data_IF_172436419029
#
_entry.id   IF_172436419029
#
_cell.length_a   1.000
_cell.length_b   1.000
_cell.length_c   1.000
_cell.angle_alpha   90.00
_cell.angle_beta   90.00
_cell.angle_gamma   90.00
#
_symmetry.space_group_name_H-M   'P 1'
#
loop_
_entity.id
_entity.type
_entity.pdbx_description
1 polymer ?
#
# COMPACT_ATOMS: atom_id res chain seq x y z
N UNK A 1 33.99 9.99 34.23
CA UNK A 1 32.57 9.14 33.57
C UNK A 1 31.61 9.71 33.89
N UNK A 2 30.94 10.43 32.71
CA UNK A 2 29.69 11.04 33.36
C UNK A 2 28.96 9.83 32.83
N UNK A 3 28.39 9.24 33.73
CA UNK A 3 27.66 8.05 33.97
C UNK A 3 25.89 8.73 33.04
N UNK A 4 25.53 8.90 31.92
CA UNK A 4 24.21 9.72 31.19
C UNK A 4 23.46 8.36 31.19
N UNK A 5 22.17 8.60 31.78
CA UNK A 5 21.65 7.35 32.18
C UNK A 5 20.92 6.51 30.53
N UNK A 6 20.73 5.60 29.82
CA UNK A 6 20.86 4.77 29.17
C UNK A 6 19.22 4.67 28.84
N UNK A 7 18.81 5.60 28.06
CA UNK A 7 17.17 5.79 27.20
C UNK A 7 17.52 4.42 26.25
N UNK A 8 16.26 3.87 26.09
CA UNK A 8 15.88 2.78 24.83
C UNK A 8 14.90 2.71 24.33
N UNK A 9 14.37 3.12 23.38
CA UNK A 9 13.43 3.03 22.06
C UNK A 9 13.10 2.04 21.81
N UNK A 10 11.88 1.31 20.99
CA UNK A 10 11.86 0.24 19.86
C UNK A 10 10.88 0.51 19.07
N UNK A 11 10.21 -0.47 18.00
CA UNK A 11 9.39 -0.45 17.27
C UNK A 11 9.56 -1.85 16.77
N UNK A 12 8.23 -2.25 16.26
CA UNK A 12 8.32 -3.53 15.14
C UNK A 12 7.61 -3.09 13.60
N UNK A 13 8.39 -3.76 12.80
CA UNK A 13 8.45 -2.91 11.41
C UNK A 13 7.70 -3.76 10.91
N UNK A 14 6.54 -4.19 10.20
CA UNK A 14 6.31 -5.36 9.33
C UNK A 14 6.62 -4.85 7.68
N UNK A 15 7.88 -5.07 7.41
CA UNK A 15 8.34 -5.26 6.23
C UNK A 15 9.75 -5.89 6.83
N UNK A 16 10.22 -6.34 5.41
CA UNK A 16 11.50 -7.12 5.35
C UNK A 16 12.80 -6.15 5.70
N UNK A 17 13.87 -6.97 6.64
CA UNK A 17 15.05 -6.17 6.83
C UNK A 17 15.81 -5.37 6.18
N UNK A 18 16.01 -6.04 5.13
CA UNK A 18 16.25 -5.24 3.48
C UNK A 18 15.57 -3.72 3.60
N UNK A 19 14.33 -3.69 3.04
CA UNK A 19 13.45 -2.48 3.24
C UNK A 19 13.39 -1.57 4.18
N UNK A 20 13.82 -2.22 5.44
CA UNK A 20 13.85 -1.37 6.82
C UNK A 20 15.00 -0.79 6.53
N UNK A 21 15.93 -1.24 6.54
CA UNK A 21 17.45 -0.90 6.95
C UNK A 21 17.79 -0.07 5.59
N UNK A 22 17.19 -0.13 4.14
CA UNK A 22 17.35 1.30 3.19
C UNK A 22 16.89 2.84 3.67
N UNK A 23 15.55 2.15 3.70
CA UNK A 23 14.64 3.32 4.32
C UNK A 23 15.15 4.17 5.50
N UNK A 24 15.60 3.64 6.40
CA UNK A 24 16.39 4.26 7.92
C UNK A 24 18.09 5.09 7.14
N UNK A 25 18.80 4.69 5.95
CA UNK A 25 19.77 4.67 5.66
C UNK A 25 19.91 5.91 4.45
N UNK A 26 19.15 5.84 3.57
CA UNK A 26 19.29 6.63 2.60
C UNK A 26 18.63 8.01 2.37
N UNK A 27 19.04 8.98 2.09
CA UNK A 27 18.71 10.71 2.46
C UNK A 27 17.67 10.71 2.09
N UNK A 28 17.11 10.62 1.31
CA UNK A 28 15.79 10.38 0.68
C UNK A 28 14.73 10.09 1.17
N UNK A 29 15.00 8.76 2.12
CA UNK A 29 13.92 8.22 3.19
C UNK A 29 14.19 8.77 4.12
N UNK A 30 15.20 9.47 5.35
CA UNK A 30 15.45 10.25 6.25
C UNK A 30 14.52 11.51 5.86
N UNK A 31 14.48 12.37 4.77
CA UNK A 31 14.03 13.54 4.79
C UNK A 31 12.72 13.18 5.02
N UNK A 32 11.52 12.19 4.82
CA UNK A 32 10.34 11.67 5.10
C UNK A 32 10.17 11.50 6.44
N UNK A 33 10.81 10.88 7.22
CA UNK A 33 10.44 10.15 8.23
C UNK A 33 11.11 11.12 9.38
N UNK A 34 11.95 11.41 9.29
CA UNK A 34 12.80 11.93 10.41
C UNK A 34 12.69 13.57 10.73
N UNK A 35 11.46 13.52 11.75
CA UNK A 35 10.72 14.88 12.55
C UNK A 35 10.13 14.24 13.70
N UNK A 36 10.23 15.34 14.77
CA UNK A 36 9.23 14.35 15.99
C UNK A 36 8.10 14.92 15.96
N UNK A 37 7.49 16.05 14.85
CA UNK A 37 5.59 16.08 15.22
C UNK A 37 5.78 16.66 13.26
N UNK A 38 4.13 16.96 13.18
CA UNK A 38 3.56 17.57 11.96
C UNK A 38 4.56 18.89 11.99
N UNK A 39 4.57 19.58 12.80
CA UNK A 39 5.34 21.22 12.35
C UNK A 39 6.81 21.23 12.53
N UNK A 40 7.48 19.74 12.49
CA UNK A 40 8.94 20.13 11.97
C UNK A 40 8.89 19.33 10.19
N UNK A 41 10.15 19.74 10.02
CA UNK A 41 10.16 18.87 8.63
C UNK A 41 11.98 18.66 8.81
N UNK A 42 12.65 17.88 7.83
CA UNK A 42 13.70 17.71 7.57
C UNK A 42 14.00 18.29 5.83
N UNK A 43 14.75 19.33 6.15
CA UNK A 43 14.93 19.65 4.79
C UNK A 43 16.09 18.94 3.85
N UNK A 44 17.37 19.03 4.62
CA UNK A 44 18.13 18.01 4.11
C UNK A 44 18.78 17.07 4.95
N UNK A 45 19.06 16.13 4.18
CA UNK A 45 19.80 14.95 5.01
C UNK A 45 21.24 14.39 3.73
N UNK A 46 22.29 13.88 4.36
CA UNK A 46 23.60 13.81 3.71
C UNK A 46 24.01 12.46 4.70
N UNK A 47 24.68 11.09 3.95
CA UNK A 47 25.01 10.15 4.77
C UNK A 47 25.95 9.13 4.65
N UNK A 48 27.00 9.37 4.98
CA UNK A 48 28.53 8.17 4.27
C UNK A 48 28.19 7.14 5.61
N UNK A 49 27.38 5.91 4.87
CA UNK A 49 27.35 5.22 6.06
C UNK A 49 28.12 3.70 6.15
N UNK A 50 29.30 4.44 6.64
CA UNK A 50 30.44 3.33 6.88
C UNK A 50 31.43 3.67 8.52
N UNK A 51 31.89 2.81 8.82
CA UNK A 51 32.86 3.01 10.43
C UNK A 51 33.67 4.48 9.82
N UNK A 52 34.01 5.87 10.31
CA UNK A 52 34.46 6.66 10.51
C UNK A 52 33.67 7.82 9.49
N UNK A 53 32.34 7.48 8.72
CA UNK A 53 31.73 8.60 7.95
C UNK A 53 30.72 8.88 8.99
N UNK A 54 30.48 10.11 8.04
CA UNK A 54 29.80 11.09 9.19
C UNK A 54 28.05 11.26 8.12
N UNK A 55 27.29 11.61 9.04
CA UNK A 55 25.62 11.88 8.51
C UNK A 55 25.24 13.05 9.13
N UNK A 56 24.46 13.94 8.46
CA UNK A 56 23.77 15.09 8.60
C UNK A 56 22.29 15.15 8.22
N UNK A 57 21.93 15.55 8.97
CA UNK A 57 20.10 16.02 9.16
C UNK A 57 19.62 17.27 9.64
N UNK A 58 19.57 18.32 8.77
CA UNK A 58 18.88 20.01 9.04
C UNK A 58 17.56 19.76 9.28
N UNK A 59 17.50 19.70 10.68
CA UNK A 59 15.53 19.93 10.98
C UNK A 59 15.50 21.23 11.41
N UNK A 60 14.04 21.42 10.88
CA UNK A 60 13.78 22.68 11.24
C UNK A 60 11.99 23.00 11.52
N UNK A 61 11.28 23.95 12.25
CA UNK A 61 10.23 23.99 12.05
C UNK A 61 9.85 24.67 10.97
N UNK A 62 8.55 23.94 10.37
CA UNK A 62 7.98 24.65 9.17
C UNK A 62 7.75 26.07 8.72
N UNK A 63 7.64 27.01 10.03
CA UNK A 63 7.25 28.40 10.29
C UNK A 63 8.44 28.81 10.08
N UNK A 64 9.57 28.16 10.03
CA UNK A 64 10.97 29.16 9.73
C UNK A 64 11.70 29.28 11.48
N UNK A 65 10.68 29.44 12.58
CA UNK A 65 11.06 30.10 13.71
C UNK A 65 12.53 29.54 14.08
N UNK A 66 12.83 28.46 13.96
CA UNK A 66 13.62 27.13 14.48
C UNK A 66 14.16 26.36 13.51
N UNK A 67 15.99 26.19 13.34
CA UNK A 67 16.42 24.50 13.34
C UNK A 67 17.77 24.84 13.75
N UNK A 68 17.72 23.58 13.77
CA UNK A 68 19.28 22.85 13.89
C UNK A 68 19.87 21.71 13.00
N UNK A 69 21.26 21.53 13.31
CA UNK A 69 21.71 20.14 12.21
C UNK A 69 21.89 19.60 13.64
N UNK A 70 21.13 18.08 13.32
CA UNK A 70 21.86 16.49 13.80
C UNK A 70 22.49 16.06 13.06
N UNK A 71 23.97 15.67 13.61
CA UNK A 71 24.71 15.26 12.77
C UNK A 71 25.81 14.13 14.13
N UNK A 72 26.17 13.68 13.41
CA UNK A 72 27.19 12.12 14.25
C UNK A 72 28.50 11.61 12.78
N UNK A 73 29.39 10.99 13.65
CA UNK A 73 30.30 10.19 13.11
C UNK A 73 29.94 8.99 13.76
N UNK A 74 29.94 7.60 12.73
CA UNK A 74 29.78 6.22 12.80
C UNK A 74 31.01 5.98 13.65
N UNK A 75 30.74 4.91 14.84
CA UNK A 75 31.83 4.29 15.04
C UNK A 75 31.34 2.73 14.72
N UNK A 76 30.06 2.02 14.28
CA UNK A 76 30.50 0.68 13.80
C UNK A 76 29.07 0.93 12.60
N UNK A 77 29.11 0.11 11.78
CA UNK A 77 27.73 0.20 10.66
C UNK A 77 28.65 -1.77 10.19
N UNK A 78 27.42 -2.48 10.63
CA UNK A 78 27.29 -3.57 10.30
C UNK A 78 25.83 -4.04 9.49
N UNK A 79 25.97 -3.86 8.28
CA UNK A 79 24.76 -4.09 6.91
C UNK A 79 23.76 -5.12 7.88
N UNK A 80 22.68 -4.78 7.89
CA UNK A 80 21.42 -5.12 8.34
C UNK A 80 21.47 -5.49 9.92
N UNK A 81 21.91 -5.70 10.75
CA UNK A 81 22.55 -5.41 11.87
C UNK A 81 22.54 -4.46 13.13
N UNK A 82 23.66 -3.42 13.20
CA UNK A 82 23.74 -2.74 13.94
C UNK A 82 24.52 -1.11 13.11
N UNK A 83 23.95 -0.06 13.58
CA UNK A 83 25.06 1.08 13.60
C UNK A 83 24.77 1.85 15.10
N UNK A 84 26.07 2.37 15.11
CA UNK A 84 26.24 2.68 16.52
C UNK A 84 26.90 4.40 16.06
N UNK A 85 26.88 5.61 16.32
CA UNK A 85 27.64 6.98 16.53
C UNK A 85 27.63 7.38 17.46
N UNK A 86 29.01 8.57 17.45
CA UNK A 86 28.49 9.51 18.46
C UNK A 86 28.46 10.71 17.85
N UNK A 87 27.82 11.40 18.78
CA UNK A 87 27.19 12.97 18.56
C UNK A 87 28.16 13.63 18.81
N UNK A 88 28.20 15.13 18.25
CA UNK A 88 29.02 16.15 18.58
C UNK A 88 29.20 16.54 20.07
N UNK A 89 28.29 16.01 20.88
CA UNK A 89 28.67 16.14 22.39
C UNK A 89 28.98 15.10 23.27
N UNK A 90 29.33 14.18 22.38
CA UNK A 90 29.94 13.01 22.53
C UNK A 90 28.89 11.97 23.22
N UNK A 91 27.78 12.28 23.29
CA UNK A 91 26.99 10.95 23.45
C UNK A 91 26.84 10.27 22.49
N UNK A 92 26.58 9.09 23.29
CA UNK A 92 26.41 7.82 21.92
C UNK A 92 24.97 7.46 22.25
N UNK A 93 24.94 6.57 20.56
CA UNK A 93 23.61 6.13 20.41
C UNK A 93 24.08 4.69 19.45
N UNK A 94 23.65 4.01 20.26
CA UNK A 94 23.48 2.44 19.38
C UNK A 94 22.06 1.93 18.70
N UNK A 95 21.97 2.00 17.12
CA UNK A 95 20.34 1.05 16.81
C UNK A 95 20.71 -0.57 16.23
N UNK A 96 19.90 -1.25 16.59
CA UNK A 96 19.87 -2.88 16.02
C UNK A 96 19.12 -2.90 15.36
N UNK A 97 19.25 -4.10 14.48
CA UNK A 97 17.93 -4.47 13.43
C UNK A 97 17.90 -5.99 13.96
N UNK A 98 16.81 -6.71 13.66
CA UNK A 98 16.43 -8.01 13.91
C UNK A 98 15.16 -8.44 13.31
N UNK A 99 15.63 -9.55 12.49
CA UNK A 99 14.20 -10.39 12.27
C UNK A 99 13.44 -10.92 13.33
N UNK A 100 11.88 -11.03 12.98
CA UNK A 100 11.35 -12.01 13.88
C UNK A 100 9.40 -12.09 13.25
N UNK A 101 8.77 -13.25 13.46
CA UNK A 101 7.97 -13.57 12.89
C UNK A 101 6.98 -12.34 12.42
N UNK A 102 7.01 -11.21 12.79
CA UNK A 102 6.26 -9.66 13.16
C UNK A 102 6.91 -8.89 12.52
N UNK A 103 8.06 -9.00 11.45
CA UNK A 103 8.95 -7.98 10.90
C UNK A 103 10.03 -7.70 11.25
N UNK A 104 10.98 -6.44 11.17
CA UNK A 104 11.95 -6.39 11.34
C UNK A 104 12.26 -5.70 12.89
N UNK A 105 12.00 -5.65 14.10
CA UNK A 105 12.68 -4.65 15.54
C UNK A 105 13.65 -4.65 15.30
N UNK A 106 13.48 -2.70 15.50
CA UNK A 106 14.33 -1.94 15.56
C UNK A 106 15.03 -1.27 16.93
N UNK A 107 15.70 -1.13 17.70
CA UNK A 107 16.00 -0.97 18.94
C UNK A 107 17.07 0.15 19.41
N UNK A 108 16.82 1.46 19.32
CA UNK A 108 17.57 2.69 19.38
C UNK A 108 18.29 2.52 21.11
N UNK A 109 19.26 2.68 21.78
CA UNK A 109 19.88 3.64 23.02
C UNK A 109 20.46 4.17 22.68
N UNK A 110 20.27 5.22 23.70
CA UNK A 110 21.16 6.32 23.50
C UNK A 110 21.61 7.36 24.95
N UNK A 111 22.35 7.62 24.97
CA UNK A 111 22.69 8.46 26.16
C UNK A 111 22.28 9.50 26.10
N UNK A 112 21.33 9.93 27.34
CA UNK A 112 20.54 11.02 27.77
C UNK A 112 21.27 12.04 28.08
N UNK A 113 20.43 13.32 27.63
CA UNK A 113 21.71 14.90 28.04
C UNK A 113 21.11 15.53 29.52
N UNK A 114 21.76 15.99 30.06
CA UNK A 114 21.13 16.61 31.15
C UNK A 114 20.29 17.93 30.59
N UNK A 115 19.75 18.44 30.09
CA UNK A 115 19.26 19.69 30.43
C UNK A 115 17.64 19.12 30.19
N UNK A 116 17.12 18.23 29.12
CA UNK A 116 15.65 17.84 29.41
C UNK A 116 15.45 16.30 30.17
N UNK A 117 14.20 16.35 30.51
CA UNK A 117 13.87 14.93 31.63
C UNK A 117 14.12 13.73 30.64
N UNK A 118 14.57 13.09 31.13
CA UNK A 118 14.90 11.41 30.40
C UNK A 118 13.16 11.03 30.20
N UNK A 119 12.09 11.38 30.67
CA UNK A 119 10.65 11.22 29.58
C UNK A 119 10.38 11.84 28.63
N UNK A 120 10.57 13.42 28.73
CA UNK A 120 10.78 13.63 27.28
C UNK A 120 11.58 13.43 26.09
N UNK A 121 13.07 13.26 26.88
CA UNK A 121 13.47 12.66 25.49
C UNK A 121 13.16 11.41 24.76
N UNK A 122 12.87 10.26 25.70
CA UNK A 122 12.12 9.08 25.40
C UNK A 122 11.51 8.80 24.61
N UNK A 123 10.24 9.91 24.95
CA UNK A 123 8.88 10.75 24.36
C UNK A 123 9.25 11.11 22.98
N UNK A 124 10.12 12.10 22.72
CA UNK A 124 10.61 12.70 21.40
C UNK A 124 11.60 11.96 20.47
N UNK A 125 11.94 11.16 20.94
CA UNK A 125 12.84 9.96 20.18
C UNK A 125 11.80 8.74 19.90
N UNK A 126 10.76 8.50 20.75
CA UNK A 126 10.15 7.43 20.21
C UNK A 126 9.03 7.85 19.28
N UNK A 127 8.88 9.16 19.02
CA UNK A 127 7.94 9.88 18.28
C UNK A 127 8.33 9.52 16.63
N UNK A 128 9.92 9.96 16.98
CA UNK A 128 10.39 9.69 15.29
C UNK A 128 10.52 8.64 14.57
N UNK A 129 10.93 7.71 15.95
CA UNK A 129 10.85 5.73 15.54
C UNK A 129 9.67 5.69 14.91
N UNK A 130 8.39 6.08 16.05
CA UNK A 130 6.89 5.62 15.38
C UNK A 130 6.83 6.63 13.94
N UNK A 131 6.93 7.25 13.07
CA UNK A 131 7.37 8.06 12.20
C UNK A 131 7.82 7.17 11.18
N UNK A 132 9.12 6.87 11.71
CA UNK A 132 9.93 6.15 10.53
C UNK A 132 9.29 4.81 10.50
N UNK A 133 8.57 3.74 11.85
CA UNK A 133 7.60 2.67 11.04
C UNK A 133 5.96 3.29 10.25
N UNK A 134 5.71 4.01 10.51
CA UNK A 134 4.72 4.61 9.67
C UNK A 134 5.16 4.81 8.25
N UNK A 135 5.89 5.49 7.89
CA UNK A 135 6.84 5.64 6.20
C UNK A 135 7.14 4.52 5.79
N UNK A 136 7.61 3.51 6.51
CA UNK A 136 8.06 2.20 6.01
C UNK A 136 7.05 1.48 6.22
N UNK A 137 5.88 1.36 6.47
CA UNK A 137 4.84 0.45 6.24
C UNK A 137 3.43 0.80 5.73
N UNK A 138 3.78 2.40 4.96
CA UNK A 138 2.61 3.00 4.19
C UNK A 138 2.66 2.41 2.60
N UNK A 139 1.27 1.19 2.37
CA UNK A 139 1.36 0.83 1.33
C UNK A 139 0.96 2.09 0.21
N UNK A 140 1.94 2.45 -0.90
CA UNK A 140 1.32 3.12 -1.74
C UNK A 140 0.39 2.89 -2.62
N UNK A 141 0.29 1.59 -2.72
CA UNK A 141 -0.93 1.74 -3.78
C UNK A 141 -2.10 0.73 -3.05
N UNK A 142 -3.01 1.44 -3.17
CA UNK A 142 -4.79 1.03 -1.90
C UNK A 142 -5.58 1.04 -3.00
N UNK A 143 -5.93 -0.66 -3.02
CA UNK A 143 -7.74 -0.96 -3.81
C UNK A 143 -8.76 0.11 -3.55
N UNK A 144 -9.43 0.77 -4.06
CA UNK A 144 -10.50 0.91 -4.31
C UNK A 144 -11.73 0.90 -4.47
N UNK A 145 -13.07 0.87 -4.08
CA UNK A 145 -13.90 0.21 -4.01
C UNK A 145 -15.00 1.27 -4.44
N UNK A 146 -15.92 1.68 -5.62
CA UNK A 146 -16.95 2.17 -5.50
C UNK A 146 -18.38 1.85 -5.27
N UNK A 147 -19.39 1.97 -4.80
CA UNK A 147 -20.66 1.71 -4.42
C UNK A 147 -21.38 2.70 -4.89
N UNK A 148 -22.96 2.36 -5.00
CA UNK A 148 -23.81 3.65 -4.94
C UNK A 148 -24.23 3.82 -3.83
N UNK A 149 -24.36 3.04 -2.70
CA UNK A 149 -24.89 3.45 -1.38
C UNK A 149 -24.67 2.26 -0.64
N UNK A 150 -23.87 1.33 -0.56
CA UNK A 150 -23.68 -0.22 0.00
C UNK A 150 -22.42 -0.05 0.50
N UNK A 151 -21.48 0.85 0.74
CA UNK A 151 -19.41 0.43 0.86
C UNK A 151 -19.52 0.50 2.32
N UNK A 152 -20.05 0.61 3.35
CA UNK A 152 -19.92 0.38 5.05
C UNK A 152 -20.32 -1.24 4.68
N UNK A 153 -21.76 -1.50 4.05
CA UNK A 153 -22.57 -2.53 4.32
C UNK A 153 -20.90 -3.27 3.68
N UNK A 154 -20.82 -3.29 2.63
CA UNK A 154 -19.93 -4.13 1.90
C UNK A 154 -18.92 -4.89 2.65
N UNK A 155 -17.83 -3.52 3.27
CA UNK A 155 -16.66 -3.86 3.79
C UNK A 155 -17.00 -3.81 5.53
N UNK A 156 -17.78 -3.90 6.00
CA UNK A 156 -18.51 -4.99 7.29
C UNK A 156 -18.94 -6.43 6.73
N UNK A 157 -19.44 -6.75 5.96
CA UNK A 157 -19.21 -8.25 5.61
C UNK A 157 -18.16 -8.66 4.98
N UNK A 158 -17.05 -7.78 4.23
CA UNK A 158 -15.91 -8.54 3.97
C UNK A 158 -15.00 -8.58 4.97
N UNK A 159 -15.09 -7.70 6.32
CA UNK A 159 -13.97 -8.18 7.06
C UNK A 159 -14.61 -9.00 7.85
N UNK A 160 -16.01 -10.05 7.63
CA UNK A 160 -16.29 -11.08 8.55
C UNK A 160 -15.77 -11.90 7.96
N UNK A 161 -15.65 -12.26 6.98
CA UNK A 161 -14.97 -13.64 6.11
C UNK A 161 -13.43 -13.58 6.36
N UNK A 162 -12.46 -12.33 6.78
CA UNK A 162 -11.28 -12.58 6.41
C UNK A 162 -10.42 -12.26 7.99
N UNK A 163 -9.92 -13.72 8.76
CA UNK A 163 -9.01 -13.05 9.82
C UNK A 163 -7.84 -11.83 9.97
N UNK A 164 -7.61 -11.39 11.03
CA UNK A 164 -6.71 -10.02 10.92
C UNK A 164 -7.40 -8.68 9.74
N UNK A 165 -8.57 -8.63 10.10
CA UNK A 165 -9.77 -7.55 9.21
C UNK A 165 -10.26 -6.52 9.96
N UNK A 166 -10.46 -5.62 9.95
CA UNK A 166 -10.81 -4.39 10.86
C UNK A 166 -11.56 -3.13 10.09
N UNK A 167 -13.02 -2.52 10.76
CA UNK A 167 -12.67 -0.74 10.41
C UNK A 167 -11.80 -0.14 10.41
N UNK A 168 -11.08 0.69 9.49
CA UNK A 168 -10.54 1.66 9.96
C UNK A 168 -11.07 3.08 10.12
N UNK A 169 -11.63 3.62 9.12
CA UNK A 169 -12.52 5.34 9.72
C UNK A 169 -13.98 4.90 8.73
N UNK A 170 -14.81 5.45 9.51
CA UNK A 170 -15.73 5.79 8.49
C UNK A 170 -15.98 7.39 8.51
N UNK A 171 -16.37 7.67 7.66
CA UNK A 171 -16.59 9.87 7.39
C UNK A 171 -17.85 9.78 6.60
N UNK A 172 -18.21 10.46 6.74
CA UNK A 172 -19.61 11.43 5.64
C UNK A 172 -19.12 12.94 5.37
N UNK A 173 -18.85 12.92 3.78
CA UNK A 173 -18.89 14.09 3.21
C UNK A 173 -20.64 14.70 3.05
N UNK A 174 -20.82 15.48 3.91
CA UNK A 174 -21.70 16.33 3.08
C UNK A 174 -21.50 17.45 2.37
N UNK A 175 -22.75 18.04 1.41
CA UNK A 175 -22.79 18.76 0.41
C UNK A 175 -21.68 18.80 -0.89
N UNK A 176 -21.56 17.14 -1.26
CA UNK A 176 -20.64 16.99 -2.27
C UNK A 176 -21.56 17.58 -3.77
N UNK A 177 -20.95 17.71 -4.97
CA UNK A 177 -21.86 18.03 -6.33
C UNK A 177 -22.62 16.59 -6.30
N UNK A 178 -22.49 15.87 -5.69
CA UNK A 178 -22.89 14.44 -5.81
C UNK A 178 -23.62 13.98 -4.70
N UNK A 179 -24.33 14.41 -3.70
CA UNK A 179 -24.66 14.62 -2.40
C UNK A 179 -23.97 14.00 -1.10
N UNK A 180 -24.76 13.71 -0.41
CA UNK A 180 -23.88 12.79 0.83
C UNK A 180 -22.68 11.58 0.24
N UNK A 181 -21.74 11.64 0.71
CA UNK A 181 -20.83 10.47 0.43
C UNK A 181 -20.34 9.96 1.49
N UNK A 182 -20.05 8.72 1.40
CA UNK A 182 -20.21 8.18 2.83
C UNK A 182 -18.40 7.20 2.08
N UNK A 183 -17.45 7.17 3.25
CA UNK A 183 -16.29 6.98 2.53
C UNK A 183 -15.72 6.02 4.16
N UNK A 184 -14.92 5.31 3.35
CA UNK A 184 -15.13 3.78 4.70
C UNK A 184 -13.65 2.70 4.11
N UNK A 185 -12.84 3.15 5.22
CA UNK A 185 -11.51 2.71 5.51
C UNK A 185 -11.33 1.22 6.00
N UNK A 186 -10.84 0.21 5.35
CA UNK A 186 -10.77 -0.82 6.16
C UNK A 186 -9.12 -1.50 6.04
N UNK A 187 -9.63 -2.99 7.01
CA UNK A 187 -8.56 -3.73 6.16
C UNK A 187 -8.46 -5.29 6.32
N UNK A 188 -8.16 -6.16 4.95
CA UNK A 188 -8.96 -7.26 5.21
C UNK A 188 -7.25 -8.51 5.02
N UNK A 189 -7.43 -9.21 5.69
CA UNK A 189 -5.94 -9.98 5.82
C UNK A 189 -5.10 -9.02 5.96
N UNK A 190 -4.69 -7.76 6.99
CA UNK A 190 -3.98 -6.74 6.86
C UNK A 190 -3.77 -6.18 5.90
N UNK A 191 -4.28 -6.57 4.62
CA UNK A 191 -3.86 -5.58 3.14
C UNK A 191 -5.57 -4.14 3.50
N UNK A 192 -4.84 -3.10 3.67
CA UNK A 192 -5.84 -2.04 3.40
C UNK A 192 -6.66 -1.61 2.23
N UNK A 193 -7.86 -1.40 2.39
CA UNK A 193 -8.94 -0.43 1.57
C UNK A 193 -9.35 0.69 1.56
N UNK A 194 -9.79 0.77 0.63
CA UNK A 194 -10.65 1.92 0.58
C UNK A 194 -12.02 1.51 -0.01
N UNK A 195 -13.26 2.56 0.59
CA UNK A 195 -14.28 2.26 -0.30
C UNK A 195 -15.32 3.85 0.23
N UNK A 196 -16.43 4.26 -1.04
CA UNK A 196 -17.04 4.80 -0.87
C UNK A 196 -18.26 4.64 -1.38
N UNK A 197 -19.68 5.22 -0.90
CA UNK A 197 -20.96 5.35 -1.58
C UNK A 197 -21.10 6.37 -2.16
N UNK A 198 -21.57 7.00 -3.41
CA UNK A 198 -21.65 7.78 -4.30
C UNK A 198 -22.19 7.34 -5.50
N UNK A 199 -23.36 7.54 -5.13
CA UNK A 199 -23.73 6.54 -7.16
C UNK A 199 -25.60 7.57 -7.14
N UNK A 200 -26.01 6.72 -8.36
CA UNK A 200 -25.30 5.91 -9.12
C UNK A 200 -25.10 6.13 -10.56
N UNK A 201 -23.24 5.94 -10.33
CA UNK A 201 -22.44 6.25 -11.87
C UNK A 201 -21.84 5.52 -12.33
N UNK A 202 -21.18 4.29 -11.48
CA UNK A 202 -20.46 3.18 -11.94
C UNK A 202 -20.94 1.89 -10.87
N UNK A 203 -21.08 0.56 -12.02
CA UNK A 203 -21.07 -0.39 -11.55
C UNK A 203 -20.00 -1.74 -11.74
N UNK A 204 -19.77 -2.50 -10.98
CA UNK A 204 -19.06 -3.44 -10.98
C UNK A 204 -18.95 -4.31 -12.06
N UNK A 205 -17.97 -4.47 -12.58
CA UNK A 205 -17.96 -6.08 -13.59
C UNK A 205 -16.91 -6.77 -13.18
N UNK A 206 -16.39 -7.61 -14.00
CA UNK A 206 -15.75 -8.53 -13.87
C UNK A 206 -13.78 -8.37 -14.17
N UNK A 207 -13.95 -7.01 -14.72
CA UNK A 207 -12.36 -6.43 -15.53
C UNK A 207 -11.37 -6.54 -14.33
N UNK A 208 -11.56 -6.35 -13.23
CA UNK A 208 -10.97 -6.15 -12.05
C UNK A 208 -11.41 -7.25 -10.80
N UNK A 209 -10.68 -8.18 -10.33
CA UNK A 209 -11.38 -9.20 -9.57
C UNK A 209 -10.33 -9.50 -8.23
N UNK A 210 -10.85 -9.80 -7.12
CA UNK A 210 -9.56 -10.10 -5.87
C UNK A 210 -9.64 -11.45 -6.36
N UNK A 211 -8.71 -11.92 -6.46
CA UNK A 211 -7.76 -13.43 -6.33
C UNK A 211 -7.22 -13.64 -5.05
N UNK A 212 -8.02 -14.67 -3.70
CA UNK A 212 -8.17 -14.95 -2.20
C UNK A 212 -7.00 -16.20 -2.39
N UNK A 213 -6.26 -16.23 -2.14
CA UNK A 213 -5.19 -17.39 -1.45
C UNK A 213 -5.68 -17.94 -0.41
N UNK A 214 -6.51 -19.72 -0.35
CA UNK A 214 -6.89 -20.18 0.73
C UNK A 214 -6.22 -21.24 0.72
N UNK A 215 -5.55 -21.35 2.38
CA UNK A 215 -4.94 -22.69 2.42
C UNK A 215 -5.58 -23.74 2.84
N UNK A 216 -6.96 -24.32 3.00
CA UNK A 216 -7.57 -25.05 2.81
C UNK A 216 -9.00 -25.47 2.27
N UNK A 217 -9.21 -26.65 1.51
CA UNK A 217 -10.90 -26.56 1.51
C UNK A 217 -11.90 -25.66 2.02
N UNK A 218 -11.89 -25.84 3.41
CA UNK A 218 -12.78 -25.67 4.24
C UNK A 218 -12.55 -24.16 4.18
N UNK A 219 -11.45 -23.56 4.08
CA UNK A 219 -11.47 -21.91 4.18
C UNK A 219 -12.08 -21.03 2.61
N UNK A 220 -11.86 -22.22 1.45
CA UNK A 220 -12.69 -21.65 0.37
C UNK A 220 -14.19 -21.83 -0.12
N UNK A 221 -14.70 -23.16 0.50
CA UNK A 221 -15.99 -23.57 0.70
C UNK A 221 -16.64 -22.12 1.49
N UNK A 222 -16.49 -22.26 2.94
CA UNK A 222 -17.03 -20.81 3.90
C UNK A 222 -16.74 -19.89 2.93
N UNK A 223 -16.20 -19.04 2.51
CA UNK A 223 -15.73 -17.81 1.90
C UNK A 223 -16.69 -17.94 0.41
N UNK A 224 -16.75 -19.34 -0.62
CA UNK A 224 -17.75 -19.36 -1.68
C UNK A 224 -19.07 -19.43 -0.66
N UNK A 225 -19.26 -19.88 0.03
CA UNK A 225 -20.71 -20.07 -0.08
C UNK A 225 -21.45 -18.66 0.59
N UNK A 226 -20.37 -17.72 1.26
CA UNK A 226 -20.60 -15.98 1.81
C UNK A 226 -20.75 -15.36 0.59
N UNK A 227 -19.99 -15.29 -0.31
CA UNK A 227 -19.44 -14.60 -1.62
C UNK A 227 -20.89 -14.78 -2.70
N UNK A 228 -20.98 -15.85 -2.98
CA UNK A 228 -22.37 -16.93 -3.93
C UNK A 228 -23.48 -16.25 -3.24
N UNK A 229 -24.02 -16.22 -2.18
CA UNK A 229 -24.91 -15.80 -1.65
C UNK A 229 -25.77 -14.61 -1.99
N UNK A 230 -26.92 -14.70 -3.23
CA UNK A 230 -27.09 -13.49 -3.89
C UNK A 230 -26.39 -13.25 -4.90
N UNK A 231 -25.50 -13.17 -5.24
CA UNK A 231 -24.30 -12.69 -6.27
C UNK A 231 -24.29 -13.66 -7.78
N UNK A 232 -23.32 -13.59 -7.95
CA UNK A 232 -23.34 -14.70 -9.89
C UNK A 232 -22.35 -15.36 -9.94
N UNK A 233 -22.67 -16.36 -10.33
CA UNK A 233 -21.30 -17.23 -10.75
C UNK A 233 -20.56 -17.56 -11.75
N UNK A 234 -19.76 -16.70 -12.07
CA UNK A 234 -18.63 -16.89 -13.40
C UNK A 234 -18.04 -18.13 -13.84
N UNK A 235 -17.21 -18.60 -12.48
CA UNK A 235 -16.86 -20.21 -12.71
C UNK A 235 -17.15 -20.77 -11.69
N UNK A 236 -18.18 -22.29 -11.72
CA UNK A 236 -17.95 -23.00 -10.95
C UNK A 236 -16.75 -22.94 -9.68
N UNK A 237 -17.29 -23.33 -8.76
CA UNK A 237 -16.44 -23.75 -7.40
C UNK A 237 -15.81 -25.23 -8.05
N UNK A 238 -15.08 -25.58 -8.63
CA UNK A 238 -14.70 -27.08 -9.16
C UNK A 238 -13.05 -27.47 -9.17
N UNK A 239 -13.09 -28.94 -9.56
CA UNK A 239 -11.18 -28.66 -9.90
C UNK A 239 -11.17 -28.37 -11.54
N UNK A 240 -9.70 -27.56 -11.46
CA UNK A 240 -9.25 -27.02 -12.84
C UNK A 240 -8.24 -27.36 -13.39
N UNK A 241 -7.72 -27.46 -14.44
CA UNK A 241 -6.17 -27.71 -14.84
C UNK A 241 -5.14 -27.40 -14.17
N UNK A 242 -5.61 -25.97 -13.86
CA UNK A 242 -4.53 -25.03 -13.15
C UNK A 242 -4.90 -24.58 -11.19
N UNK A 243 -5.85 -25.38 -10.97
CA UNK A 243 -6.17 -25.30 -9.55
C UNK A 243 -7.04 -26.83 -8.92
N UNK A 244 -6.67 -27.46 -8.26
CA UNK A 244 -7.19 -28.82 -7.29
C UNK A 244 -9.23 -28.30 -7.14
N UNK A 245 -9.09 -26.63 -6.82
CA UNK A 245 -9.99 -26.30 -5.80
C UNK A 245 -10.44 -24.84 -6.23
N UNK A 246 -11.36 -23.82 -7.51
CA UNK A 246 -10.75 -22.39 -7.91
C UNK A 246 -12.63 -22.30 -8.09
N UNK A 247 -12.86 -21.33 -7.56
CA UNK A 247 -14.34 -20.46 -8.26
C UNK A 247 -14.20 -19.18 -8.76
N UNK A 248 -15.55 -18.51 -9.50
CA UNK A 248 -14.94 -17.21 -9.76
C UNK A 248 -16.82 -16.47 -9.28
N UNK A 249 -16.53 -15.96 -8.92
CA UNK A 249 -18.09 -15.11 -8.39
C UNK A 249 -18.42 -13.90 -8.78
N UNK A 250 -18.84 -12.90 -8.59
CA UNK A 250 -19.71 -11.39 -8.14
C UNK A 250 -20.61 -11.83 -7.07
N UNK A 251 -20.02 -10.89 -6.13
CA UNK A 251 -20.93 -11.14 -5.03
C UNK A 251 -22.55 -10.35 -4.91
N UNK A 252 -22.84 -10.38 -3.85
CA UNK A 252 -24.57 -9.42 -3.85
C UNK A 252 -23.78 -7.95 -3.80
N UNK A 253 -22.96 -7.54 -3.81
CA UNK A 253 -22.59 -5.80 -4.11
C UNK A 253 -22.16 -5.88 -5.62
N UNK A 254 -21.96 -6.99 -6.43
CA UNK A 254 -21.42 -6.64 -7.78
C UNK A 254 -19.97 -7.11 -7.59
N UNK A 255 -18.73 -7.11 -6.53
CA UNK A 255 -17.67 -7.26 -6.71
C UNK A 255 -17.15 -8.62 -7.05
N UNK A 256 -16.28 -8.60 -7.67
CA UNK A 256 -15.46 -9.82 -8.11
C UNK A 256 -14.22 -10.47 -7.69
N UNK A 257 -14.83 -11.80 -7.16
CA UNK A 257 -14.06 -12.51 -6.45
C UNK A 257 -13.55 -14.07 -6.75
N UNK A 258 -12.10 -14.54 -6.89
CA UNK A 258 -11.74 -15.56 -7.36
C UNK A 258 -11.05 -16.13 -6.12
N UNK A 259 -11.54 -17.25 -5.69
CA UNK A 259 -11.61 -18.17 -4.78
C UNK A 259 -10.04 -19.30 -5.05
N UNK A 260 -8.97 -19.90 -4.78
CA UNK A 260 -8.03 -20.59 -5.14
C UNK A 260 -7.46 -21.53 -4.03
N UNK A 261 -7.63 -22.75 -3.82
CA UNK A 261 -6.92 -23.80 -2.89
C UNK A 261 -5.08 -23.41 -3.13
N UNK A 262 -4.28 -23.14 -2.31
CA UNK A 262 -2.79 -23.15 -2.56
C UNK A 262 -2.47 -24.26 -2.35
N UNK A 263 -0.90 -24.64 -2.86
CA UNK A 263 -0.80 -25.83 -2.50
C UNK A 263 0.47 -25.36 -1.08
N UNK A 264 0.34 -26.41 -0.65
CA UNK A 264 0.89 -26.18 1.29
C UNK A 264 2.42 -26.01 0.43
N UNK A 265 2.75 -24.70 1.45
CA UNK A 265 4.30 -24.04 1.81
C UNK A 265 4.45 -23.18 0.57
N UNK A 266 3.28 -22.68 -0.29
CA UNK A 266 3.91 -21.12 -0.37
C UNK A 266 3.16 -19.91 0.35
N UNK A 267 3.59 -18.99 0.85
CA UNK A 267 2.94 -18.14 1.21
C UNK A 267 3.32 -16.95 0.42
N UNK A 268 1.92 -16.56 0.04
CA UNK A 268 1.53 -15.45 -1.26
C UNK A 268 0.76 -14.37 -0.13
N UNK A 269 0.38 -13.13 -1.24
CA UNK A 269 -0.34 -12.35 -0.93
C UNK A 269 -1.81 -12.82 -0.75
N UNK A 270 -2.07 -12.75 0.73
CA UNK A 270 -3.45 -13.47 0.65
C UNK A 270 -4.75 -13.12 -0.17
N UNK A 271 -4.88 -11.87 -0.43
CA UNK A 271 -5.61 -11.02 -1.76
C UNK A 271 -4.73 -10.28 -2.57
N UNK A 272 -4.97 -10.47 -4.15
CA UNK A 272 -4.10 -10.26 -4.81
C UNK A 272 -5.09 -9.55 -6.19
N UNK A 273 -5.21 -8.07 -6.39
CA UNK A 273 -5.95 -7.41 -7.21
C UNK A 273 -5.79 -8.43 -8.70
N UNK A 274 -6.61 -9.00 -9.28
CA UNK A 274 -6.17 -9.21 -10.60
C UNK A 274 -7.10 -8.31 -11.95
N UNK A 275 -6.04 -7.72 -13.06
CA UNK A 275 -6.97 -7.22 -14.26
C UNK A 275 -6.88 -8.01 -15.07
N UNK A 276 -8.12 -8.08 -15.15
CA UNK A 276 -9.17 -8.79 -16.98
C UNK A 276 -8.70 -7.99 -18.34
N UNK A 277 -8.12 -8.13 -18.85
CA UNK A 277 -7.96 -7.13 -19.82
C UNK A 277 -9.00 -7.90 -21.36
N UNK A 278 -10.34 -7.53 -21.52
CA UNK A 278 -11.07 -7.76 -21.85
C UNK A 278 -11.16 -6.70 -23.30
N UNK A 279 -11.84 -7.03 -24.34
CA UNK A 279 -13.18 -6.35 -24.99
C UNK A 279 -11.74 -5.57 -26.12
N UNK A 280 -11.62 -4.38 -25.81
CA UNK A 280 -11.17 -3.26 -26.88
C UNK A 280 -9.77 -3.49 -26.36
N UNK A 281 -8.98 -4.04 -25.36
CA UNK A 281 -7.97 -3.99 -24.78
C UNK A 281 -7.56 -5.50 -24.32
N UNK A 282 -8.09 -6.37 -24.78
CA UNK A 282 -8.19 -7.57 -24.92
C UNK A 282 -6.41 -7.82 -25.94
N UNK A 283 -5.23 -8.71 -25.57
CA UNK A 283 -4.29 -8.54 -25.72
C UNK A 283 -3.19 -8.20 -25.80
N UNK A 284 -3.46 -7.03 -24.74
CA UNK A 284 -2.51 -6.22 -24.06
C UNK A 284 -2.14 -6.34 -22.29
N UNK A 285 -2.66 -7.01 -22.03
CA UNK A 285 -2.42 -7.72 -20.78
C UNK A 285 -0.19 -6.98 -20.34
N UNK A 286 0.06 -8.02 -20.96
CA UNK A 286 1.46 -8.18 -20.77
C UNK A 286 1.82 -6.74 -21.41
N UNK A 287 1.80 -5.91 -22.17
CA UNK A 287 2.26 -4.87 -22.76
C UNK A 287 2.00 -3.54 -21.06
N UNK A 288 0.63 -4.33 -20.40
CA UNK A 288 0.60 -2.92 -19.20
C UNK A 288 1.05 -3.60 -18.14
N UNK A 289 1.69 -4.40 -17.62
CA UNK A 289 2.40 -4.64 -16.32
C UNK A 289 3.94 -4.41 -16.76
N UNK A 290 4.34 -4.41 -18.28
CA UNK A 290 5.49 -4.14 -18.58
C UNK A 290 5.63 -2.27 -18.34
N UNK A 291 4.32 -1.49 -18.80
CA UNK A 291 4.40 -0.20 -18.43
C UNK A 291 4.21 0.06 -16.64
N UNK A 292 3.33 -0.86 -16.50
CA UNK A 292 3.42 -0.42 -15.12
C UNK A 292 4.58 -0.41 -13.99
N UNK A 293 5.41 -1.43 -14.44
CA UNK A 293 6.93 -1.78 -13.85
C UNK A 293 7.95 -0.85 -14.00
N UNK A 294 7.54 -0.33 -15.22
CA UNK A 294 8.86 1.20 -15.54
C UNK A 294 7.95 2.51 -14.51
N UNK A 295 6.74 2.31 -14.56
CA UNK A 295 6.41 3.62 -14.44
C UNK A 295 6.48 3.58 -12.58
N UNK A 296 6.58 2.26 -11.85
CA UNK A 296 6.14 2.11 -10.49
C UNK A 296 8.17 1.73 -10.29
N UNK A 297 8.39 2.54 -9.15
CA UNK A 297 10.03 2.42 -8.56
C UNK A 297 10.14 0.80 -8.02
N UNK A 298 9.57 0.63 -7.07
CA UNK A 298 9.85 -0.76 -6.40
C UNK A 298 8.90 -1.58 -6.63
N UNK A 299 9.18 -2.39 -7.96
CA UNK A 299 8.88 -3.15 -9.27
C UNK A 299 8.94 -4.56 -9.46
N UNK A 300 8.62 -5.35 -10.17
CA UNK A 300 8.83 -6.50 -10.57
C UNK A 300 8.17 -7.11 -11.01
N UNK A 301 8.43 -7.78 -12.11
CA UNK A 301 7.47 -8.49 -12.83
C UNK A 301 7.97 -9.85 -12.56
N UNK A 302 6.67 -10.95 -12.17
CA UNK A 302 7.19 -12.15 -11.91
C UNK A 302 6.85 -13.13 -13.26
N UNK A 303 5.95 -14.46 -13.02
CA UNK A 303 5.49 -15.23 -13.93
C UNK A 303 5.01 -14.79 -14.93
N UNK A 304 4.56 -15.20 -16.26
CA UNK A 304 4.59 -14.76 -17.33
C UNK A 304 4.19 -15.76 -17.77
N UNK A 305 2.75 -16.32 -18.20
CA UNK A 305 2.15 -17.79 -19.08
C UNK A 305 1.22 -17.29 -19.91
N UNK A 306 1.71 -17.88 -21.20
CA UNK A 306 0.73 -17.63 -22.07
C UNK A 306 -0.19 -18.84 -22.54
N UNK A 307 -1.09 -18.45 -23.73
CA UNK A 307 -1.77 -19.56 -23.88
C UNK A 307 -1.67 -20.32 -24.91
N UNK A 308 -1.63 -21.55 -24.91
CA UNK A 308 -1.08 -22.32 -25.60
C UNK A 308 -2.38 -22.75 -27.25
N UNK A 309 -1.87 -22.84 -27.77
CA UNK A 309 -2.84 -23.70 -29.19
C UNK A 309 -4.39 -23.98 -28.57
N UNK A 310 -5.38 -23.46 -28.99
CA UNK A 310 -6.90 -23.94 -28.74
C UNK A 310 -7.16 -24.00 -27.17
N UNK A 311 -6.45 -23.16 -26.54
CA UNK A 311 -6.59 -22.42 -24.96
C UNK A 311 -7.80 -21.38 -24.68
N UNK A 312 -7.12 -20.66 -25.75
CA UNK A 312 -8.24 -19.49 -25.76
C UNK A 312 -8.96 -19.16 -27.10
N UNK A 313 -10.38 -18.47 -27.15
CA UNK A 313 -11.63 -18.81 -28.22
C UNK A 313 -11.20 -17.59 -28.84
N UNK A 314 -10.68 -16.50 -27.99
CA UNK A 314 -10.57 -15.04 -28.16
C UNK A 314 -9.43 -15.10 -29.24
N UNK A 315 -9.71 -14.16 -30.36
CA UNK A 315 -8.36 -14.40 -31.32
C UNK A 315 -7.28 -13.52 -30.71
N UNK A 316 -7.32 -12.06 -29.99
CA UNK A 316 -6.68 -11.70 -29.18
C UNK A 316 -5.75 -11.78 -28.18
N UNK A 317 -5.96 -12.57 -27.52
CA UNK A 317 -5.98 -12.90 -25.85
C UNK A 317 -4.24 -13.92 -26.19
N UNK A 318 -3.76 -13.46 -25.22
CA UNK A 318 -2.20 -13.91 -25.81
C UNK A 318 -1.46 -14.16 -24.17
N UNK A 319 -1.75 -14.06 -22.97
CA UNK A 319 -1.56 -14.42 -21.84
C UNK A 319 -2.56 -14.77 -21.08
N UNK A 320 -2.59 -15.95 -20.38
CA UNK A 320 -3.08 -16.54 -19.38
C UNK A 320 -3.36 -15.98 -18.20
N UNK A 321 -1.84 -15.72 -17.34
CA UNK A 321 -1.77 -15.32 -16.66
C UNK A 321 -0.33 -14.52 -16.49
N UNK A 322 -0.43 -13.72 -15.82
CA UNK A 322 1.13 -12.73 -15.15
C UNK A 322 0.91 -12.02 -14.41
N UNK A 323 2.06 -12.40 -13.33
CA UNK A 323 2.19 -12.09 -11.84
C UNK A 323 3.14 -10.95 -11.93
N UNK A 324 2.72 -9.85 -11.43
CA UNK A 324 3.83 -8.50 -11.24
C UNK A 324 3.81 -7.91 -9.81
N UNK A 325 4.34 -7.22 -9.25
CA UNK A 325 4.36 -6.19 -7.90
C UNK A 325 4.81 -4.85 -8.13
N UNK A 326 4.13 -4.11 -7.55
CA UNK A 326 3.92 -2.51 -7.29
C UNK A 326 3.94 -1.98 -6.51
N UNK A 327 5.02 -1.41 -5.85
CA UNK A 327 5.56 -0.67 -4.06
C UNK A 327 4.78 -1.46 -3.31
N UNK A 328 5.14 -3.04 -3.15
CA UNK A 328 4.91 -4.15 -2.44
C UNK A 328 3.47 -4.66 -2.40
N UNK A 329 2.77 -4.14 -3.54
CA UNK A 329 1.19 -4.59 -3.32
C UNK A 329 1.92 -5.90 -4.77
N UNK A 330 1.34 -7.21 -4.81
CA UNK A 330 1.25 -8.38 -5.52
C UNK A 330 -0.10 -7.88 -6.27
N UNK A 331 -0.11 -8.36 -7.67
CA UNK A 331 -0.98 -8.09 -8.79
C UNK A 331 -0.92 -9.24 -9.52
N UNK A 332 -2.22 -9.53 -9.68
CA UNK A 332 -1.78 -10.46 -11.79
C UNK A 332 -2.62 -9.93 -12.72
N UNK A 333 -2.46 -10.38 -13.89
CA UNK A 333 -3.04 -9.79 -15.21
C UNK A 333 -2.84 -10.90 -16.18
N UNK A 334 -4.27 -10.84 -17.12
CA UNK A 334 -4.32 -11.58 -18.09
C UNK A 334 -5.06 -11.53 -19.01
N UNK A 335 -4.76 -11.62 -20.08
CA UNK A 335 -6.15 -11.21 -21.42
C UNK A 335 -7.23 -12.28 -21.50
N UNK A 336 -8.53 -12.03 -21.65
CA UNK A 336 -9.96 -12.60 -21.47
C UNK A 336 -9.61 -13.87 -22.65
N UNK A 337 -9.66 -15.20 -22.19
CA UNK A 337 -9.33 -16.42 -23.45
C UNK A 337 -10.90 -16.28 -23.76
N UNK A 338 -11.72 -15.53 -23.49
CA UNK A 338 -13.19 -16.04 -24.23
C UNK A 338 -13.81 -14.62 -24.66
N UNK A 339 -14.62 -14.23 -25.45
CA UNK A 339 -15.50 -12.99 -26.04
C UNK A 339 -15.96 -11.82 -24.49
N UNK A 340 -16.06 -10.68 -24.26
CA UNK A 340 -16.82 -10.53 -23.07
C UNK A 340 -16.75 -8.78 -23.59
N UNK A 341 -18.25 -8.37 -23.01
CA UNK A 341 -18.70 -6.96 -23.38
C UNK A 341 -18.44 -6.31 -22.62
N UNK A 342 -17.37 -6.16 -21.51
CA UNK A 342 -16.64 -5.10 -21.08
C UNK A 342 -15.44 -4.54 -20.74
N UNK A 343 -15.24 -3.38 -20.33
CA UNK A 343 -13.76 -2.79 -20.29
C UNK A 343 -13.79 -2.35 -18.74
N UNK A 344 -12.95 -1.81 -18.26
CA UNK A 344 -12.25 -1.57 -17.11
C UNK A 344 -13.40 -0.13 -16.68
N UNK A 345 -13.62 0.00 -15.50
CA UNK A 345 -14.18 1.18 -14.87
C UNK A 345 -13.80 1.85 -14.03
N UNK A 346 -14.40 2.88 -13.32
CA UNK A 346 -14.31 3.25 -12.30
C UNK A 346 -14.98 2.72 -10.82
N UNK A 347 -15.89 1.83 -11.11
CA UNK A 347 -16.23 1.05 -10.06
C UNK A 347 -14.75 0.68 -8.91
N UNK A 348 -14.08 0.27 -9.16
CA UNK A 348 -12.76 -0.54 -9.03
C UNK A 348 -11.61 0.28 -9.27
N UNK A 349 -11.04 0.89 -8.50
CA UNK A 349 -9.54 1.89 -9.11
C UNK A 349 -8.50 1.41 -7.88
N UNK A 350 -7.23 1.93 -8.22
CA UNK A 350 -6.15 2.23 -7.58
C UNK A 350 -5.75 3.26 -7.41
N UNK A 351 -5.93 3.89 -6.06
CA UNK A 351 -5.28 5.04 -5.20
C UNK A 351 -3.82 5.06 -5.03
N UNK A 352 -2.90 5.84 -5.61
CA UNK A 352 -1.34 5.94 -5.59
C UNK A 352 -1.50 7.34 -4.40
N UNK A 353 -1.07 6.91 -3.41
CA UNK A 353 -0.62 8.04 -2.28
C UNK A 353 0.76 8.52 -2.32
N UNK A 354 1.08 9.65 -2.67
CA UNK A 354 1.93 10.71 -3.39
C UNK A 354 2.80 11.79 -2.02
N UNK A 355 3.83 11.36 -1.71
CA UNK A 355 4.45 12.16 -0.44
C UNK A 355 4.39 13.93 -1.04
N UNK A 356 4.34 14.13 -1.97
CA UNK A 356 4.89 15.38 -2.82
C UNK A 356 4.17 15.67 -3.97
N UNK A 357 4.25 16.85 -4.39
CA UNK A 357 4.02 17.56 -5.45
C UNK A 357 4.65 17.05 -6.63
N UNK A 358 5.83 16.76 -6.65
CA UNK A 358 6.79 16.03 -7.51
C UNK A 358 6.31 14.68 -7.88
N UNK A 359 5.76 13.53 -6.96
CA UNK A 359 5.32 12.51 -7.39
C UNK A 359 4.08 13.01 -7.73
N UNK A 360 2.99 13.38 -7.57
CA UNK A 360 1.39 13.66 -8.12
C UNK A 360 1.85 14.14 -9.81
N UNK A 361 2.55 14.90 -10.25
CA UNK A 361 3.28 15.29 -11.19
C UNK A 361 3.67 14.06 -12.13
N UNK A 362 4.23 13.57 -11.61
CA UNK A 362 4.73 12.23 -12.12
C UNK A 362 3.75 11.33 -12.39
N UNK A 363 3.21 10.87 -11.42
CA UNK A 363 1.92 9.94 -11.78
C UNK A 363 1.01 10.15 -12.65
N UNK A 364 0.88 11.31 -12.20
CA UNK A 364 -0.33 11.91 -13.29
C UNK A 364 0.19 12.40 -15.04
N UNK A 365 1.26 12.59 -14.94
CA UNK A 365 1.78 12.47 -16.55
C UNK A 365 2.07 11.30 -17.13
N UNK A 366 2.61 10.41 -16.05
CA UNK A 366 2.39 8.91 -16.84
C UNK A 366 1.05 7.92 -16.46
N UNK A 367 0.06 8.40 -15.63
CA UNK A 367 -0.92 7.87 -15.75
C UNK A 367 -2.50 8.07 -16.62
N UNK A 368 -2.15 9.36 -16.75
CA UNK A 368 -3.44 10.28 -17.33
C UNK A 368 -3.19 9.93 -18.88
N UNK A 369 -4.14 9.42 -19.69
CA UNK A 369 -4.01 8.84 -21.28
C UNK A 369 -5.81 9.62 -21.33
N UNK A 370 -6.95 9.53 -20.76
CA UNK A 370 -7.86 9.91 -21.20
C UNK A 370 -8.26 11.19 -20.52
N UNK A 371 -8.02 12.30 -21.23
CA UNK A 371 -8.77 13.90 -20.16
C UNK A 371 -10.03 13.80 -20.00
N UNK A 372 -11.07 13.39 -20.36
CA UNK A 372 -12.29 13.79 -19.93
C UNK A 372 -12.77 12.31 -18.58
N UNK A 373 -12.09 11.82 -18.62
CA UNK A 373 -11.56 11.30 -17.04
C UNK A 373 -11.11 11.64 -15.85
N UNK A 374 -10.33 12.28 -16.08
CA UNK A 374 -9.78 13.61 -14.95
C UNK A 374 -10.99 14.37 -13.97
N UNK A 375 -11.32 13.92 -13.46
CA UNK A 375 -11.81 15.14 -11.57
C UNK A 375 -11.38 14.21 -10.75
N UNK A 376 -11.37 15.24 -9.86
CA UNK A 376 -11.10 15.43 -8.09
C UNK A 376 -9.93 14.67 -7.99
N UNK A 377 -8.45 14.16 -8.92
CA UNK A 377 -7.82 13.19 -8.34
C UNK A 377 -7.63 11.93 -9.32
N UNK A 378 -8.85 11.54 -10.16
CA UNK A 378 -8.61 10.66 -10.59
C UNK A 378 -8.45 10.54 -11.80
N UNK A 379 -7.73 9.57 -12.86
CA UNK A 379 -6.68 9.84 -13.83
C UNK A 379 -7.24 7.93 -14.26
N UNK A 380 -7.31 8.28 -15.91
CA UNK A 380 -7.59 6.81 -16.55
C UNK A 380 -5.84 6.79 -17.50
N UNK A 381 -5.21 5.41 -17.48
CA UNK A 381 -4.20 5.35 -18.33
C UNK A 381 -4.89 4.70 -19.59
N UNK A 382 -3.66 4.21 -20.47
CA UNK A 382 -4.06 4.10 -21.67
C UNK A 382 -4.67 2.79 -22.17
N UNK A 383 -4.99 1.99 -20.73
CA UNK A 383 -5.59 0.68 -21.14
C UNK A 383 -6.92 1.25 -20.41
N UNK A 384 -7.58 1.75 -20.07
CA UNK A 384 -8.43 1.86 -18.93
C UNK A 384 -8.32 1.70 -17.54
N UNK A 385 -7.83 1.24 -17.22
CA UNK A 385 -7.21 1.37 -15.52
C UNK A 385 -7.76 2.44 -14.90
N UNK A 386 -8.77 3.01 -14.05
CA UNK A 386 -8.79 3.69 -13.18
C UNK A 386 -7.68 4.03 -12.01
N UNK A 387 -7.32 5.37 -11.45
CA UNK A 387 -6.08 5.62 -10.75
C UNK A 387 -6.70 6.78 -10.01
N UNK A 388 -6.41 6.90 -8.47
CA UNK A 388 -6.40 8.10 -7.94
C UNK A 388 -4.99 8.82 -7.32
N UNK A 389 -4.70 9.98 -8.31
CA UNK A 389 -3.65 10.51 -7.24
C UNK A 389 -3.45 11.50 -6.42
N UNK A 390 -3.40 10.90 -5.21
CA UNK A 390 -3.42 11.31 -4.28
C UNK A 390 -2.24 11.76 -2.79
N UNK A 391 -2.34 13.08 -2.53
CA UNK A 391 -1.19 13.32 -1.42
C UNK A 391 -1.55 12.93 0.17
N UNK A 392 -0.36 12.15 0.40
CA UNK A 392 -0.26 11.63 1.85
C UNK A 392 -0.99 12.15 3.17
N UNK A 393 -0.92 13.19 2.79
CA UNK A 393 -1.90 14.42 4.18
C UNK A 393 -3.08 13.78 4.07
N UNK A 394 -3.85 13.44 2.90
CA UNK A 394 -5.30 13.53 3.22
C UNK A 394 -5.60 11.95 3.63
N UNK A 395 -4.78 10.98 3.61
CA UNK A 395 -5.16 10.03 4.55
C UNK A 395 -4.85 10.42 6.18
N UNK A 396 -3.53 11.62 6.66
CA UNK A 396 -3.63 11.93 7.78
C UNK A 396 -4.76 13.14 8.02
N UNK A 397 -5.64 14.11 7.26
CA UNK A 397 -6.83 14.39 7.34
C UNK A 397 -8.11 13.21 7.49
N UNK A 398 -7.87 12.75 6.60
CA UNK A 398 -9.00 11.16 6.68
C UNK A 398 -8.77 10.95 8.38
N UNK A 399 -7.73 10.51 8.81
CA UNK A 399 -7.60 9.51 10.25
C UNK A 399 -8.29 11.15 11.21
N UNK A 400 -8.47 12.01 11.34
CA UNK A 400 -8.58 13.14 12.00
C UNK A 400 -10.76 13.14 12.14
N UNK A 401 -10.80 13.39 12.79
CA UNK A 401 -12.38 13.80 13.04
C UNK A 401 -12.85 15.34 12.74
N UNK A 402 -11.89 16.24 12.46
CA UNK A 402 -12.31 17.05 11.67
C UNK A 402 -12.98 17.24 10.50
N UNK A 403 -14.16 16.57 10.09
CA UNK A 403 -14.74 16.83 9.43
C UNK A 403 -15.02 18.36 8.77
N UNK A 404 -14.66 19.27 9.11
CA UNK A 404 -14.37 20.91 8.62
C UNK A 404 -13.50 20.55 7.51
N UNK A 405 -12.08 19.98 7.78
CA UNK A 405 -10.93 19.95 6.89
C UNK A 405 -11.08 19.02 5.80
N UNK A 406 -12.02 17.75 6.08
CA UNK A 406 -12.22 16.65 4.88
C UNK A 406 -13.20 17.27 3.70
N UNK A 407 -14.17 18.41 4.71
CA UNK A 407 -15.08 18.79 3.26
C UNK A 407 -14.25 20.11 2.55
N UNK A 408 -12.91 20.50 2.92
CA UNK A 408 -12.40 21.78 2.34
C UNK A 408 -11.20 21.56 1.09
N UNK A 409 -11.35 20.03 1.14
CA UNK A 409 -10.32 19.65 0.16
C UNK A 409 -11.25 19.03 -1.02
#
# INVERSE_FOLDING_TARGET
MNDNPIITIRTTINAPKEKVWKYWTEPEHIKKWNNASVDWHTTTASNDLRAGGMFLSRMEAKDGSLGFDFSGIYDEVKLYETIAYTLGDARKVKINFSENENGTEVIEAFEAETTNSIEMQKTGWQAILDNFKRYTEMQKIVPHLWYDKEAKEAALFYISLFEQSKLLKTAVLHNTPSGDVEIVGFELAGQPFDAISAGPYFAFNPSISLMVACYSMEEVNEKWNALSEGGEVLMPLDEYPFSKWYGWVQDRYGLSWQLMLMDNGQTVQKITPNLLFSNAVCGKAEEAVKYYTEVFENSKIGLVSHYEDGEATSPHAKINYAAFNLEGLDFSAMDNGYEADFDFNEAFSLTVICEDQNEIDYYWNKLSAVPEAEQCGWVKDKFGVSWQIVPAAIREVMKSDDVVKIQRM
#
